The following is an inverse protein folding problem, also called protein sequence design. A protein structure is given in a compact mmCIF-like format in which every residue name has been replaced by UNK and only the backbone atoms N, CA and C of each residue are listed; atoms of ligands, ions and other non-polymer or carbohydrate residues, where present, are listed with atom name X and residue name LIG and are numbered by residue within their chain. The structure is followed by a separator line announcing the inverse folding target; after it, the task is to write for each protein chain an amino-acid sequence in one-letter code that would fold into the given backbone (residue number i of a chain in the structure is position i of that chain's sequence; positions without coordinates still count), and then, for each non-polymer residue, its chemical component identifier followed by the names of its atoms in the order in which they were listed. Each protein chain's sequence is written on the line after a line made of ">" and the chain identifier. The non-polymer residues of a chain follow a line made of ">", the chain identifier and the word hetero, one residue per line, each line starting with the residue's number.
data_IF_066505632914
#
_entry.id   IF_066505632914
#
_cell.length_a   1.000
_cell.length_b   1.000
_cell.length_c   1.000
_cell.angle_alpha   90.00
_cell.angle_beta   90.00
_cell.angle_gamma   90.00
#
_symmetry.space_group_name_H-M   'P 1'
#
loop_
_entity.id
_entity.type
_entity.pdbx_description
1 polymer ?
#
# COMPACT_ATOMS: atom_id res chain seq x y z
N UNK A 1 5.73 -6.72 8.26
CA UNK A 1 4.68 -6.06 7.37
C UNK A 1 4.25 -4.35 8.40
N UNK A 2 4.29 -3.08 7.34
CA UNK A 2 3.73 -2.45 8.14
C UNK A 2 2.54 -2.00 6.98
N UNK A 3 1.64 -1.25 7.62
CA UNK A 3 0.09 -0.97 7.16
C UNK A 3 0.78 0.73 7.98
N UNK A 4 0.45 1.85 6.49
CA UNK A 4 0.23 3.56 6.94
C UNK A 4 -0.89 3.72 6.06
N UNK A 5 -1.40 4.60 6.44
CA UNK A 5 -2.09 5.35 6.01
C UNK A 5 -2.04 6.57 6.63
N UNK A 6 -2.05 7.25 4.88
CA UNK A 6 -1.55 9.13 5.20
C UNK A 6 -2.44 9.87 4.36
N UNK A 7 -3.29 10.78 5.36
CA UNK A 7 -4.15 11.07 5.16
C UNK A 7 -4.13 12.33 4.36
N UNK A 8 -2.69 13.30 4.63
CA UNK A 8 -2.56 13.95 4.01
C UNK A 8 -1.97 14.02 2.79
N UNK A 9 -1.73 13.31 2.01
CA UNK A 9 -1.31 12.87 0.60
C UNK A 9 -2.66 11.26 0.66
N UNK A 10 -3.50 11.27 1.31
CA UNK A 10 -4.77 10.67 0.77
C UNK A 10 -4.36 9.13 0.17
N UNK A 11 -3.19 8.72 1.01
CA UNK A 11 -2.81 7.15 0.61
C UNK A 11 -2.58 6.44 1.51
N UNK A 12 -2.68 4.99 0.73
CA UNK A 12 -2.88 3.92 1.90
C UNK A 12 -1.58 2.72 1.59
N UNK A 13 -0.44 2.25 2.09
CA UNK A 13 0.43 1.94 1.90
C UNK A 13 0.60 0.48 2.56
N UNK A 14 1.18 -0.28 1.79
CA UNK A 14 1.56 -1.92 2.76
C UNK A 14 2.70 -2.28 2.71
N UNK A 15 3.67 -2.47 3.30
CA UNK A 15 4.97 -2.62 3.23
C UNK A 15 4.61 -4.39 3.99
N UNK A 16 4.87 -5.22 2.78
CA UNK A 16 5.16 -6.56 2.88
C UNK A 16 6.38 -7.06 3.40
N UNK A 17 7.52 -6.91 3.35
CA UNK A 17 8.44 -6.89 3.92
C UNK A 17 9.61 -5.64 3.67
N UNK A 18 10.65 -5.89 4.71
CA UNK A 18 11.44 -4.67 4.98
C UNK A 18 12.46 -4.77 3.70
N UNK A 19 12.39 -5.64 3.02
CA UNK A 19 13.50 -5.49 1.67
C UNK A 19 13.65 -4.65 0.84
N UNK A 20 14.69 -4.41 0.50
CA UNK A 20 15.48 -2.96 -0.49
C UNK A 20 15.00 -2.24 -1.86
N UNK A 21 14.17 -1.75 -1.63
CA UNK A 21 13.08 -1.33 -2.99
C UNK A 21 13.75 -0.83 -4.05
N UNK A 22 14.16 -1.40 -5.06
CA UNK A 22 14.84 -1.53 -6.42
C UNK A 22 14.16 -0.77 -7.84
N UNK A 23 12.74 -1.02 -7.60
CA UNK A 23 12.59 -0.52 -8.89
C UNK A 23 10.62 -0.24 -8.12
N UNK A 24 9.97 0.51 -9.05
CA UNK A 24 8.40 0.98 -8.48
C UNK A 24 7.46 1.46 -9.77
N UNK A 25 6.65 0.16 -10.18
CA UNK A 25 5.47 0.93 -10.84
C UNK A 25 4.54 1.00 -10.56
N UNK A 26 4.04 1.99 -11.62
CA UNK A 26 2.09 2.23 -11.41
C UNK A 26 1.46 1.00 -12.43
N UNK A 27 1.03 0.26 -11.53
CA UNK A 27 0.47 -0.81 -12.69
C UNK A 27 -1.24 -0.08 -12.98
N UNK A 28 -1.79 0.25 -12.25
CA UNK A 28 -3.03 0.69 -12.71
C UNK A 28 -3.50 2.32 -12.04
N UNK A 29 -4.13 2.96 -12.08
CA UNK A 29 -4.22 4.26 -11.95
C UNK A 29 -3.81 4.47 -10.12
N UNK A 30 -3.07 4.71 -9.72
CA UNK A 30 -2.92 5.12 -8.29
C UNK A 30 -3.13 3.78 -8.03
N UNK A 31 -2.65 2.81 -8.50
CA UNK A 31 -1.81 1.71 -7.63
C UNK A 31 -0.67 1.29 -8.17
N UNK A 32 0.42 1.54 -6.94
CA UNK A 32 1.63 1.42 -7.53
C UNK A 32 2.23 0.25 -6.52
N UNK A 33 3.75 -0.49 -7.28
CA UNK A 33 4.12 -1.76 -7.12
C UNK A 33 5.28 -1.38 -6.48
N UNK A 34 5.90 -1.83 -5.38
CA UNK A 34 7.44 -1.75 -5.26
C UNK A 34 7.85 -2.94 -5.15
N UNK A 35 9.11 -3.14 -5.99
CA UNK A 35 10.08 -4.67 -6.07
C UNK A 35 11.29 -4.42 -5.29
N UNK A 36 11.38 -5.71 -4.98
CA UNK A 36 13.18 -5.89 -4.36
C UNK A 36 13.84 -6.12 -5.58
N UNK A 37 14.84 -6.40 -4.97
CA UNK A 37 16.55 -6.98 -5.98
C UNK A 37 15.70 -8.29 -6.47
N UNK A 38 15.40 -8.94 -6.29
CA UNK A 38 14.65 -10.25 -6.30
C UNK A 38 13.12 -10.38 -7.53
N UNK A 39 12.57 -9.17 -8.03
CA UNK A 39 11.50 -8.95 -8.52
C UNK A 39 10.16 -9.12 -7.56
N UNK A 40 10.54 -9.38 -6.29
CA UNK A 40 9.24 -9.89 -5.49
C UNK A 40 8.43 -7.84 -5.34
N UNK A 41 7.59 -8.59 -5.17
CA UNK A 41 6.64 -7.22 -4.86
C UNK A 41 6.64 -6.99 -3.15
N UNK A 42 7.04 -6.23 -2.76
CA UNK A 42 7.65 -6.08 -1.27
C UNK A 42 6.74 -5.04 -0.70
N UNK A 43 6.04 -4.31 -1.50
CA UNK A 43 4.85 -2.76 -1.05
C UNK A 43 4.29 -2.73 -2.11
N UNK A 44 3.10 -2.37 -1.63
CA UNK A 44 1.88 -1.67 -2.38
C UNK A 44 1.01 -0.37 -2.01
N UNK A 45 1.55 0.75 -2.91
CA UNK A 45 0.43 1.62 -2.64
C UNK A 45 -0.92 1.95 -3.19
N UNK A 46 -1.23 2.70 -2.53
CA UNK A 46 -3.04 2.98 -3.37
C UNK A 46 -3.09 4.32 -2.94
N UNK A 47 -3.08 5.23 -4.08
CA UNK A 47 -3.17 7.13 -3.99
C UNK A 47 -5.13 7.04 -4.31
N UNK A 48 -5.33 8.36 -3.68
CA UNK A 48 -6.89 8.59 -3.78
C UNK A 48 -7.21 7.75 -2.82
N UNK A 49 -7.02 6.93 -1.85
CA UNK A 49 -7.60 6.28 -0.60
C UNK A 49 -9.02 7.00 -0.68
N UNK A 50 -9.48 7.88 -0.24
CA UNK A 50 -10.61 8.46 0.07
C UNK A 50 -11.89 8.04 -1.11
N UNK A 51 -11.41 7.91 -2.25
CA UNK A 51 -12.19 7.75 -3.09
C UNK A 51 -12.58 5.78 -3.94
N UNK A 52 -11.56 5.30 -2.62
CA UNK A 52 -11.52 3.79 -2.80
C UNK A 52 -12.52 3.23 -1.49
N UNK A 53 -12.19 4.07 -0.79
CA UNK A 53 -12.60 3.38 0.53
C UNK A 53 -13.10 4.22 1.87
N UNK A 54 -13.87 4.07 2.06
CA UNK A 54 -15.04 5.39 3.16
C UNK A 54 -14.04 5.56 4.55
N UNK A 55 -14.36 6.75 5.10
CA UNK A 55 -13.39 7.20 6.50
C UNK A 55 -13.94 6.04 7.39
N UNK A 56 -15.09 5.58 7.33
CA UNK A 56 -15.57 4.75 8.26
C UNK A 56 -14.81 3.40 8.16
N UNK A 57 -14.55 2.64 6.87
CA UNK A 57 -13.66 1.64 6.43
C UNK A 57 -12.17 1.86 6.84
N UNK A 58 -11.76 2.96 6.52
CA UNK A 58 -9.81 3.68 6.92
C UNK A 58 -10.24 3.57 8.23
N UNK A 59 -10.95 3.97 9.31
CA UNK A 59 -11.24 3.41 10.39
C UNK A 59 -11.00 2.62 11.23
N UNK A 60 -11.79 1.33 10.57
CA UNK A 60 -12.05 0.00 11.27
C UNK A 60 -11.09 -0.85 10.28
N UNK A 61 -9.89 -0.93 10.25
CA UNK A 61 -9.20 -1.71 9.14
C UNK A 61 -8.77 -3.05 10.70
N UNK A 62 -9.23 -4.29 9.68
CA UNK A 62 -9.09 -5.71 10.55
C UNK A 62 -8.01 -6.41 9.81
N UNK A 63 -7.51 -7.16 10.97
CA UNK A 63 -6.25 -8.02 10.48
C UNK A 63 -6.74 -9.29 11.06
N UNK A 64 -7.23 -10.21 10.11
CA UNK A 64 -7.73 -11.51 10.31
C UNK A 64 -6.10 -12.74 9.32
N UNK A 65 -6.29 -13.32 11.02
CA UNK A 65 -5.26 -14.58 10.22
C UNK A 65 -5.90 -15.97 10.20
N UNK A 66 -6.10 -16.88 9.46
CA UNK A 66 -6.52 -18.29 9.24
C UNK A 66 -5.81 -19.22 10.08
#
# INVERSE_FOLDING_TARGET
>A
MRVKVDRDSDALYFRLDESRIVESEEVRPGVILDFDENGHVAGVEFLGISERASNEALSNMQFQTA
#
